data_IF_247982934696
#
_entry.id   IF_247982934696
#
_cell.length_a   1.000
_cell.length_b   1.000
_cell.length_c   1.000
_cell.angle_alpha   90.00
_cell.angle_beta   90.00
_cell.angle_gamma   90.00
#
_symmetry.space_group_name_H-M   'P 1'
#
loop_
_entity.id
_entity.type
_entity.pdbx_description
1 polymer ?
#
# COMPACT_ATOMS: atom_id res chain seq x y z
N UNK A 1 9.03 4.51 9.85
CA UNK A 1 8.32 3.38 9.18
C UNK A 1 8.97 4.13 7.56
N UNK A 2 8.92 2.79 6.38
CA UNK A 2 9.27 2.98 5.35
C UNK A 2 8.10 4.13 4.59
N UNK A 3 6.89 3.82 4.84
CA UNK A 3 6.04 4.84 4.14
C UNK A 3 5.98 6.00 5.09
N UNK A 4 6.48 7.02 4.27
CA UNK A 4 6.38 8.68 5.24
C UNK A 4 4.95 9.50 5.18
N UNK A 5 4.36 10.65 5.80
CA UNK A 5 3.34 11.25 5.65
C UNK A 5 3.09 11.42 4.27
N UNK A 6 2.17 12.02 4.05
CA UNK A 6 2.08 12.61 2.32
C UNK A 6 1.08 12.08 2.09
N UNK A 7 0.85 12.27 0.40
CA UNK A 7 0.01 11.85 -0.59
C UNK A 7 1.10 11.01 -1.27
N UNK A 8 0.05 9.94 -1.83
CA UNK A 8 1.20 8.72 -2.61
C UNK A 8 0.03 8.25 -3.69
N UNK A 9 0.78 7.80 -4.98
CA UNK A 9 0.49 6.67 -5.61
C UNK A 9 1.04 5.67 -5.84
N UNK A 10 -0.04 4.73 -6.84
CA UNK A 10 0.74 3.54 -6.86
C UNK A 10 0.14 3.08 -7.59
N UNK A 11 1.06 2.50 -8.75
CA UNK A 11 0.87 1.82 -9.89
C UNK A 11 0.98 -0.07 -9.66
N UNK A 12 0.42 -0.88 -10.44
CA UNK A 12 0.65 -1.99 -10.95
C UNK A 12 0.23 -3.20 -11.39
N UNK A 13 0.18 -3.87 -11.20
CA UNK A 13 -0.57 -5.04 -11.92
C UNK A 13 -1.08 -6.49 -10.53
N UNK A 14 -2.20 -7.04 -10.82
CA UNK A 14 -2.39 -7.87 -9.96
C UNK A 14 -2.55 -9.47 -10.94
N UNK A 15 -2.69 -10.51 -10.78
CA UNK A 15 -2.19 -11.58 -11.45
C UNK A 15 -2.78 -12.64 -10.42
N UNK A 16 -3.93 -13.37 -11.08
CA UNK A 16 -4.75 -14.58 -10.53
C UNK A 16 -4.66 -15.50 -10.95
N UNK A 17 -4.16 -16.31 -10.48
CA UNK A 17 -3.67 -17.77 -11.01
C UNK A 17 -4.02 -18.38 -11.90
N UNK A 18 -3.51 -19.00 -12.59
CA UNK A 18 -3.51 -19.34 -13.64
C UNK A 18 -4.03 -18.49 -15.08
N UNK A 19 -4.18 -17.35 -14.68
CA UNK A 19 -4.40 -16.25 -15.94
C UNK A 19 -3.21 -15.48 -16.55
N UNK A 20 -3.34 -15.29 -17.52
CA UNK A 20 -2.32 -15.46 -18.57
C UNK A 20 -2.14 -14.04 -18.84
N UNK A 21 -2.80 -12.84 -18.05
CA UNK A 21 -2.73 -11.04 -18.09
C UNK A 21 -2.89 -10.91 -17.11
N UNK A 22 -2.05 -9.89 -16.66
CA UNK A 22 -2.38 -9.57 -15.78
C UNK A 22 -3.18 -8.32 -15.66
N UNK A 23 -4.13 -7.78 -14.52
CA UNK A 23 -4.84 -6.36 -14.68
C UNK A 23 -3.97 -5.43 -13.88
N UNK A 24 -4.22 -4.14 -14.22
CA UNK A 24 -4.40 -2.93 -13.64
C UNK A 24 -4.28 -2.45 -12.42
N UNK A 25 -4.11 -1.94 -11.78
CA UNK A 25 -4.17 -1.81 -10.17
C UNK A 25 -3.44 -0.16 -9.64
N UNK A 26 -4.43 0.53 -9.42
CA UNK A 26 -3.94 1.61 -9.08
C UNK A 26 -4.39 2.07 -7.34
N UNK A 27 -3.47 2.96 -6.74
CA UNK A 27 -3.71 3.25 -5.67
C UNK A 27 -3.48 4.74 -5.20
N UNK A 28 -4.31 5.85 -4.24
CA UNK A 28 -4.34 6.48 -4.52
C UNK A 28 -4.61 7.06 -2.67
N UNK A 29 -3.49 7.16 -1.98
CA UNK A 29 -3.85 7.13 -0.50
C UNK A 29 -2.97 8.53 0.02
N UNK A 30 -3.53 8.50 1.31
CA UNK A 30 -3.05 9.59 2.03
C UNK A 30 -2.60 8.86 2.99
N UNK A 31 -1.01 9.19 3.82
CA UNK A 31 -0.48 8.73 5.00
C UNK A 31 -0.45 10.04 6.01
N UNK A 32 -1.00 9.55 7.20
CA UNK A 32 -1.35 10.71 8.38
C UNK A 32 -0.46 10.35 9.32
N UNK A 33 0.32 10.60 10.00
CA UNK A 33 0.60 10.29 11.31
C UNK A 33 0.55 11.09 12.29
N UNK A 34 0.09 10.67 13.72
CA UNK A 34 -0.13 11.21 14.92
C UNK A 34 0.59 10.44 16.52
N UNK A 35 0.28 10.82 17.06
CA UNK A 35 1.26 10.43 18.84
C UNK A 35 1.10 8.95 18.55
N UNK A 36 0.00 7.58 18.03
CA UNK A 36 -0.37 6.76 18.42
C UNK A 36 0.38 5.58 16.82
N UNK A 37 0.92 6.38 15.97
CA UNK A 37 0.80 6.02 15.00
C UNK A 37 0.57 6.38 13.63
N UNK A 38 0.03 5.59 12.41
CA UNK A 38 -0.34 6.09 11.34
C UNK A 38 -1.39 5.28 10.83
N UNK A 39 -1.83 6.72 9.67
CA UNK A 39 -3.62 6.37 9.13
C UNK A 39 -3.41 6.27 8.15
N UNK A 40 -3.33 5.34 7.67
CA UNK A 40 -3.42 5.41 6.14
C UNK A 40 -4.70 5.24 5.38
N UNK A 41 -5.30 6.20 3.96
CA UNK A 41 -6.68 6.24 3.98
C UNK A 41 -6.62 6.90 2.04
N UNK A 42 -7.65 6.08 1.38
CA UNK A 42 -7.32 6.59 0.52
C UNK A 42 -8.49 5.50 -0.80
N UNK A 43 -8.12 5.47 -1.58
CA UNK A 43 -8.73 4.27 -2.58
C UNK A 43 -7.87 3.57 -3.56
N UNK A 44 -8.34 1.97 -4.01
CA UNK A 44 -8.31 1.30 -5.00
C UNK A 44 -8.79 1.40 -6.42
N UNK A 45 -8.11 1.87 -7.27
CA UNK A 45 -8.71 2.17 -8.60
C UNK A 45 -8.61 1.14 -9.35
N UNK A 46 -9.36 0.85 -10.90
CA UNK A 46 -9.08 0.12 -12.03
C UNK A 46 -9.65 -1.03 -12.12
N UNK A 47 -9.00 -2.39 -11.59
CA UNK A 47 -9.91 -3.61 -11.90
C UNK A 47 -10.25 -3.99 -10.56
N UNK A 48 -9.49 -3.34 -9.59
CA UNK A 48 -9.85 -3.82 -7.68
C UNK A 48 -10.48 -2.27 -7.48
N UNK A 49 -11.86 -1.62 -7.40
CA UNK A 49 -12.05 -0.74 -6.71
C UNK A 49 -12.62 -0.74 -5.02
N UNK A 50 -12.17 0.32 -4.56
CA UNK A 50 -12.86 0.57 -3.28
C UNK A 50 -12.23 1.27 -2.66
N UNK A 51 -12.54 1.98 -1.19
CA UNK A 51 -11.99 2.61 0.01
C UNK A 51 -10.85 1.49 0.67
N UNK A 52 -9.73 2.53 0.74
CA UNK A 52 -8.27 1.77 2.08
C UNK A 52 -8.48 2.59 3.01
N UNK A 53 -8.36 2.03 4.09
CA UNK A 53 -8.34 2.72 5.93
C UNK A 53 -7.45 1.73 6.38
N UNK A 54 -6.34 2.07 6.78
CA UNK A 54 -5.79 1.20 7.66
C UNK A 54 -5.04 1.94 8.79
N UNK A 55 -4.59 1.47 9.77
CA UNK A 55 -3.88 1.90 10.86
C UNK A 55 -3.16 1.19 11.32
N UNK A 56 -1.99 1.92 11.70
CA UNK A 56 -0.56 0.72 11.49
C UNK A 56 0.01 1.67 13.02
N UNK A 57 0.20 0.93 13.90
CA UNK A 57 0.47 1.17 15.61
C UNK A 57 1.72 0.80 16.00
N UNK A 58 2.60 0.95 16.54
CA UNK A 58 3.77 0.38 17.36
C UNK A 58 3.43 -0.66 18.62
N UNK A 59 3.79 -1.23 18.98
CA UNK A 59 3.39 -2.26 19.62
C UNK A 59 5.35 -2.60 20.52
N UNK A 60 5.23 -3.08 21.69
CA UNK A 60 5.54 -3.50 22.85
C UNK A 60 6.77 -4.06 22.18
N UNK A 61 7.09 -4.98 21.32
CA UNK A 61 8.11 -5.84 20.71
C UNK A 61 8.52 -5.51 19.55
N UNK A 62 8.59 -3.94 19.00
CA UNK A 62 9.35 -3.43 18.05
C UNK A 62 8.64 -3.71 16.34
N UNK A 63 7.52 -4.47 16.81
CA UNK A 63 6.76 -4.70 15.52
C UNK A 63 5.51 -3.83 15.61
N UNK A 64 4.71 -3.35 14.45
CA UNK A 64 3.75 -2.75 14.37
C UNK A 64 2.57 -3.50 14.32
N UNK A 65 1.27 -2.91 14.54
CA UNK A 65 0.05 -4.00 14.64
C UNK A 65 -0.57 -3.23 13.47
N UNK A 66 -1.30 -3.90 12.60
CA UNK A 66 -1.97 -3.12 11.24
C UNK A 66 -3.12 -3.43 11.63
N UNK A 67 -4.02 -2.70 11.42
CA UNK A 67 -5.93 -2.75 11.25
C UNK A 67 -6.03 -2.39 10.07
N UNK A 68 -6.76 -3.18 9.45
CA UNK A 68 -7.18 -2.58 7.85
C UNK A 68 -8.18 -3.27 7.15
N UNK A 69 -8.73 -2.28 6.26
CA UNK A 69 -10.44 -2.49 5.67
C UNK A 69 -9.73 -1.54 4.13
N UNK A 70 -9.98 -2.83 3.69
CA UNK A 70 -9.43 -2.37 1.94
C UNK A 70 -10.96 -3.46 1.28
N UNK A 71 -11.48 -2.19 0.50
CA UNK A 71 -12.67 -2.68 -0.21
C UNK A 71 -13.73 -3.54 0.31
N UNK A 72 -13.51 -2.68 1.58
CA UNK A 72 -15.17 -3.72 2.55
C UNK A 72 -14.87 -5.35 3.27
N UNK A 73 -13.25 -4.81 3.20
CA UNK A 73 -12.55 -6.71 3.85
C UNK A 73 -11.87 -6.14 5.27
N UNK A 74 -12.04 -6.39 6.34
CA UNK A 74 -11.86 -6.17 7.29
C UNK A 74 -10.13 -7.12 7.46
N UNK A 75 -9.07 -6.61 7.70
CA UNK A 75 -7.90 -7.66 7.70
C UNK A 75 -7.08 -7.23 9.19
N UNK A 76 -6.81 -8.15 10.02
CA UNK A 76 -5.64 -7.14 11.32
C UNK A 76 -4.54 -8.31 11.13
N UNK A 77 -3.27 -7.33 11.36
CA UNK A 77 -2.16 -8.79 11.21
C UNK A 77 -1.24 -7.25 11.73
N UNK A 78 0.42 -7.79 11.60
CA UNK A 78 1.36 -7.34 12.07
C UNK A 78 2.41 -7.21 10.78
N UNK A 79 3.27 -6.04 11.07
CA UNK A 79 3.96 -5.24 10.16
C UNK A 79 5.48 -5.19 10.65
N UNK A 80 6.51 -5.26 10.30
CA UNK A 80 8.22 -5.51 10.23
C UNK A 80 8.59 -4.01 9.36
N UNK A 81 8.43 -3.02 9.89
CA UNK A 81 8.54 -1.86 8.82
C UNK A 81 9.64 -0.79 9.40
N UNK A 82 10.29 -1.43 10.12
CA UNK A 82 11.83 -0.07 10.67
C UNK A 82 12.77 -0.67 10.02
N UNK A 83 13.15 -1.88 9.02
CA UNK A 83 14.49 -1.93 8.38
C UNK A 83 14.22 -3.27 7.56
N UNK A 84 14.81 -3.10 6.72
CA UNK A 84 14.55 -4.09 5.50
C UNK A 84 15.23 -5.44 6.05
N UNK A 85 14.45 -7.12 5.61
CA UNK A 85 13.18 -6.79 4.43
C UNK A 85 11.61 -6.07 5.81
N UNK A 86 11.12 -5.33 4.88
CA UNK A 86 9.81 -4.65 5.94
C UNK A 86 8.73 -5.53 5.18
N UNK A 87 7.91 -6.20 6.07
CA UNK A 87 7.17 -7.23 6.11
C UNK A 87 5.88 -7.08 6.74
N UNK A 88 4.72 -7.47 5.67
CA UNK A 88 3.46 -7.72 6.22
C UNK A 88 2.63 -8.49 6.19
N UNK A 89 2.16 -8.87 7.61
CA UNK A 89 1.07 -10.27 7.39
C UNK A 89 -0.25 -10.13 7.89
N UNK A 90 -1.06 -10.46 7.15
CA UNK A 90 -2.35 -9.76 7.58
C UNK A 90 -3.59 -10.53 7.25
N UNK A 91 -4.69 -11.19 7.75
CA UNK A 91 -5.52 -12.27 8.19
C UNK A 91 -6.75 -11.87 8.28
N UNK A 92 -8.07 -12.63 7.62
CA UNK A 92 -9.18 -11.38 8.21
C UNK A 92 -9.89 -12.57 9.54
N UNK A 93 -10.78 -12.40 9.94
CA UNK A 93 -11.37 -12.79 11.18
C UNK A 93 -11.64 -14.46 11.85
N UNK A 94 -11.75 -14.69 10.23
CA UNK A 94 -12.23 -16.82 10.02
C UNK A 94 -10.84 -16.86 9.62
N UNK A 95 -9.88 -16.09 8.95
CA UNK A 95 -8.82 -16.69 8.75
C UNK A 95 -8.85 -17.84 7.49
N UNK A 96 -9.74 -17.50 7.00
CA UNK A 96 -9.96 -18.03 5.58
C UNK A 96 -9.27 -17.03 4.34
N UNK A 97 -8.75 -15.99 4.79
CA UNK A 97 -8.07 -15.21 3.95
C UNK A 97 -6.97 -14.61 4.43
N UNK A 98 -5.65 -14.47 3.91
CA UNK A 98 -4.53 -13.67 4.23
C UNK A 98 -3.52 -13.02 2.84
N UNK A 99 -2.91 -12.24 3.85
CA UNK A 99 -2.08 -11.70 3.04
C UNK A 99 -0.75 -11.62 3.32
N UNK A 100 0.26 -11.55 2.58
CA UNK A 100 1.57 -11.48 2.34
C UNK A 100 2.58 -10.56 2.15
N UNK A 101 3.24 -9.68 2.48
CA UNK A 101 3.40 -8.46 1.31
C UNK A 101 5.08 -8.20 1.81
N UNK A 102 5.64 -7.38 0.85
CA UNK A 102 6.82 -7.07 1.35
C UNK A 102 7.20 -5.49 0.51
N UNK A 103 7.70 -4.66 1.73
CA UNK A 103 7.79 -3.30 1.10
C UNK A 103 9.68 -3.07 0.79
N UNK A 104 9.81 -2.52 0.03
CA UNK A 104 10.97 -2.02 -0.46
C UNK A 104 11.14 -0.40 -1.15
N UNK A 105 12.46 -0.21 -1.34
CA UNK A 105 12.74 1.63 -1.00
C UNK A 105 13.39 0.90 -2.66
N UNK A 106 12.98 1.83 -3.51
CA UNK A 106 13.63 2.20 -5.38
C UNK A 106 13.85 3.68 -5.44
N UNK A 107 14.45 3.62 -6.41
CA UNK A 107 15.14 5.01 -6.68
C UNK A 107 14.08 5.67 -6.84
N UNK A 108 12.64 5.63 -7.22
CA UNK A 108 11.48 6.76 -8.01
C UNK A 108 10.45 6.73 -6.47
N UNK A 109 10.48 5.52 -5.37
CA UNK A 109 9.28 5.73 -4.55
C UNK A 109 9.78 3.76 -3.34
N UNK A 110 8.66 3.63 -3.57
CA UNK A 110 8.55 1.98 -3.22
C UNK A 110 7.68 1.29 -3.98
N UNK A 111 8.93 -0.13 -3.61
CA UNK A 111 7.90 -0.95 -4.15
C UNK A 111 6.84 -1.88 -3.11
N UNK A 112 6.26 -2.38 -4.06
CA UNK A 112 5.27 -3.77 -2.79
C UNK A 112 4.79 -4.29 -3.55
N UNK A 113 5.40 -5.89 -2.71
CA UNK A 113 4.94 -6.56 -3.71
C UNK A 113 4.26 -8.02 -2.31
N UNK A 114 3.16 -8.34 -3.10
CA UNK A 114 2.78 -9.66 -2.17
C UNK A 114 1.63 -10.76 -2.93
N UNK A 115 1.15 -11.32 -2.11
CA UNK A 115 0.04 -12.41 -2.59
C UNK A 115 -0.88 -12.33 -1.47
N UNK A 116 -2.40 -12.85 -2.22
CA UNK A 116 -3.21 -12.71 -1.37
C UNK A 116 -3.73 -14.51 -1.22
N UNK A 117 -4.49 -15.51 -0.48
CA UNK A 117 -4.53 -16.31 -0.49
C UNK A 117 -5.73 -16.45 0.06
N UNK A 118 -7.17 -17.21 -0.50
CA UNK A 118 -8.19 -17.16 -0.04
C UNK A 118 -8.77 -18.74 -0.38
N UNK A 119 -8.28 -19.82 0.47
CA UNK A 119 -9.12 -20.93 -0.27
C UNK A 119 -8.28 -21.75 -1.29
N UNK A 120 -8.95 -21.60 -2.43
CA UNK A 120 -8.14 -22.21 -3.31
C UNK A 120 -7.68 -21.54 -4.22
N UNK A 121 -7.96 -20.44 -4.06
CA UNK A 121 -7.29 -18.47 -4.98
C UNK A 121 -5.88 -17.75 -4.50
N UNK A 122 -5.44 -17.78 -4.85
CA UNK A 122 -4.20 -17.02 -4.66
C UNK A 122 -3.86 -16.02 -5.78
N UNK A 123 -3.83 -14.94 -5.43
CA UNK A 123 -3.83 -13.27 -6.22
C UNK A 123 -2.20 -12.60 -5.70
N UNK A 124 -1.38 -12.54 -6.75
CA UNK A 124 -0.33 -12.07 -6.46
C UNK A 124 -0.27 -10.35 -7.07
N UNK A 125 0.82 -9.31 -6.65
CA UNK A 125 0.90 -8.06 -6.50
C UNK A 125 1.96 -7.43 -7.20
N UNK A 126 2.40 -6.59 -8.27
CA UNK A 126 3.70 -5.91 -7.91
C UNK A 126 2.95 -4.70 -8.08
N UNK A 127 3.89 -3.29 -7.44
CA UNK A 127 3.09 -2.01 -7.29
C UNK A 127 4.59 -1.37 -7.31
N UNK A 128 4.63 0.08 -7.77
CA UNK A 128 5.48 0.91 -7.16
C UNK A 128 4.78 2.39 -6.87
N UNK A 129 5.33 2.61 -5.56
CA UNK A 129 4.27 3.85 -5.16
C UNK A 129 5.39 4.83 -4.74
N UNK A 130 5.02 6.14 -5.15
CA UNK A 130 5.92 7.36 -5.30
C UNK A 130 4.79 8.33 -4.85
N UNK A 131 5.16 9.32 -4.43
CA UNK A 131 4.97 10.29 -3.54
C UNK A 131 4.82 11.06 -4.62
N UNK A 132 3.48 11.83 -4.14
CA UNK A 132 2.79 12.81 -4.89
C UNK A 132 3.11 14.19 -4.97
N UNK A 133 3.50 14.94 -4.05
CA UNK A 133 4.22 16.13 -3.62
C UNK A 133 5.70 16.03 -4.55
N UNK A 134 6.19 15.19 -4.40
CA UNK A 134 7.16 15.24 -4.92
C UNK A 134 7.22 15.20 -6.66
N UNK A 135 6.61 14.50 -7.33
CA UNK A 135 6.06 14.32 -8.59
C UNK A 135 5.65 15.68 -8.70
N UNK A 136 4.78 16.23 -8.14
CA UNK A 136 4.04 18.08 -8.41
C UNK A 136 5.23 18.96 -8.46
N UNK A 137 6.08 18.96 -7.29
CA UNK A 137 7.57 20.04 -7.35
C UNK A 137 8.41 20.17 -8.26
N UNK A 138 8.38 18.61 -8.98
CA UNK A 138 9.01 18.27 -10.15
C UNK A 138 8.76 19.35 -11.31
N UNK A 139 7.30 19.07 -11.43
CA UNK A 139 6.73 19.67 -12.45
C UNK A 139 6.24 21.18 -12.66
N UNK A 140 6.38 21.59 -11.13
CA UNK A 140 5.41 23.13 -11.19
C UNK A 140 7.05 23.76 -10.89
N UNK A 141 7.69 23.97 -11.45
CA UNK A 141 8.98 24.95 -11.20
C UNK A 141 8.43 25.81 -12.38
N UNK A 142 7.45 25.93 -11.77
CA UNK A 142 6.57 26.80 -12.98
C UNK A 142 5.80 27.10 -12.97
N UNK A 143 5.22 26.82 -12.96
CA UNK A 143 3.80 26.54 -13.23
C UNK A 143 3.09 26.81 -12.22
N UNK A 144 3.19 26.95 -12.30
CA UNK A 144 2.36 27.68 -11.86
C UNK A 144 2.38 28.04 -12.26
N UNK A 145 2.55 28.28 -13.05
CA UNK A 145 3.12 28.59 -13.57
C UNK A 145 2.38 28.36 -14.33
N UNK A 146 2.69 28.18 -14.74
CA UNK A 146 2.82 27.88 -15.78
C UNK A 146 2.12 27.99 -15.89
N UNK A 147 2.75 27.92 -16.25
CA UNK A 147 2.64 27.60 -16.61
C UNK A 147 2.80 27.98 -16.60
N UNK A 148 3.33 27.98 -17.06
CA UNK A 148 3.77 27.86 -17.55
C UNK A 148 4.30 27.83 -17.70
N UNK A 149 4.28 28.42 -18.30
CA UNK A 149 4.53 27.61 -18.51
C UNK A 149 4.58 28.29 -18.49
#
# INVERSE_FOLDING_TARGET
>A
MILNKGLWFGKGTVLVEEASLGETLELDIEVVEDQEGYTISGKLLEAYSGEVSIRVAPNDVGTYTVDARVAGIGLDGIGKLESEPNLILLWNENQTLSVSATLFVTSNGMGCRGFLKEENRILTWEMLITLKQQAIKGDNVISFTRRKR
#
